data_IF_578666069151
#
_entry.id   IF_578666069151
#
_cell.length_a   1.000
_cell.length_b   1.000
_cell.length_c   1.000
_cell.angle_alpha   90.00
_cell.angle_beta   90.00
_cell.angle_gamma   90.00
#
_symmetry.space_group_name_H-M   'P 1'
#
loop_
_entity.id
_entity.type
_entity.pdbx_description
1 polymer ?
#
# COMPACT_ATOMS: atom_id res chain seq x y z
N UNK A 1 -2.02 11.51 -5.71
CA UNK A 1 -1.03 12.51 -5.50
C UNK A 1 0.10 13.05 -5.13
N UNK A 2 0.87 13.75 -6.14
CA UNK A 2 1.95 13.85 -6.11
C UNK A 2 2.66 14.03 -4.91
N UNK A 3 3.90 13.46 -4.12
CA UNK A 3 4.70 13.40 -3.53
C UNK A 3 6.43 13.80 -3.55
N UNK A 4 6.87 14.29 -3.13
CA UNK A 4 8.37 14.54 -3.16
C UNK A 4 8.92 13.58 -2.23
N UNK A 5 10.26 13.01 -2.29
CA UNK A 5 11.04 11.99 -1.85
C UNK A 5 12.03 12.76 -1.09
N UNK A 6 11.97 12.91 0.33
CA UNK A 6 13.03 14.07 1.24
C UNK A 6 14.96 13.37 1.39
N UNK A 7 14.64 12.03 0.45
CA UNK A 7 15.72 11.38 0.13
C UNK A 7 16.78 11.44 -1.27
N UNK A 8 16.03 11.45 -1.94
CA UNK A 8 16.61 11.42 -3.32
C UNK A 8 15.79 12.46 -3.94
N UNK A 9 15.21 12.93 -3.81
CA UNK A 9 14.36 14.33 -4.22
C UNK A 9 13.90 13.81 -5.45
N UNK A 10 12.95 12.88 -5.69
CA UNK A 10 12.44 12.42 -6.71
C UNK A 10 11.08 13.13 -6.23
N UNK A 11 10.20 13.42 -7.51
CA UNK A 11 8.63 14.06 -7.40
C UNK A 11 7.94 13.11 -8.03
N UNK A 12 7.00 12.45 -7.51
CA UNK A 12 5.92 11.55 -8.27
C UNK A 12 5.31 10.50 -7.30
N UNK A 13 4.44 9.79 -7.96
CA UNK A 13 3.56 8.89 -7.10
C UNK A 13 4.05 8.02 -6.43
N UNK A 14 4.49 7.69 -5.30
CA UNK A 14 4.91 6.45 -4.47
C UNK A 14 4.14 5.24 -4.79
N UNK A 15 5.09 4.28 -4.56
CA UNK A 15 4.64 2.58 -4.84
C UNK A 15 4.50 2.16 -3.43
N UNK A 16 3.86 1.00 -3.63
CA UNK A 16 3.40 -0.27 -2.81
C UNK A 16 4.82 -1.28 -2.61
N UNK A 17 5.01 -1.48 -1.25
CA UNK A 17 5.47 -2.57 -0.99
C UNK A 17 5.30 -3.81 -2.05
N UNK A 18 6.12 -4.96 -2.25
CA UNK A 18 5.97 -6.13 -2.97
C UNK A 18 4.91 -7.14 -2.22
N UNK A 19 4.41 -6.65 -1.04
CA UNK A 19 2.90 -7.54 -0.94
C UNK A 19 1.62 -6.02 -0.08
N UNK A 20 2.02 -5.39 0.08
CA UNK A 20 1.21 -4.53 0.39
C UNK A 20 0.47 -3.61 -1.20
N UNK A 21 -0.63 -3.37 -0.86
CA UNK A 21 -1.10 -2.36 -2.37
C UNK A 21 -1.49 -3.07 -3.17
N UNK A 22 -1.30 -4.33 -3.35
CA UNK A 22 -1.52 -5.16 -4.74
C UNK A 22 -2.76 -5.90 -4.26
N UNK A 23 -4.03 -5.31 -5.49
CA UNK A 23 -5.00 -6.30 -5.54
C UNK A 23 -5.44 -7.52 -5.73
N UNK A 24 -4.62 -8.18 -6.25
CA UNK A 24 -4.75 -9.63 -6.52
C UNK A 24 -4.15 -10.25 -5.42
N UNK A 25 -3.36 -9.91 -4.60
CA UNK A 25 -2.81 -10.56 -3.59
C UNK A 25 -4.13 -10.72 -2.49
N UNK A 26 -5.01 -9.36 -2.24
CA UNK A 26 -6.07 -9.58 -1.97
C UNK A 26 -7.21 -9.97 -2.14
N UNK A 27 -7.36 -10.05 -3.49
CA UNK A 27 -8.36 -11.20 -3.69
C UNK A 27 -8.30 -12.37 -3.10
N UNK A 28 -7.19 -13.12 -3.88
CA UNK A 28 -6.03 -14.40 -3.07
C UNK A 28 -6.33 -14.43 -1.31
N UNK A 29 -6.20 -13.46 -1.15
CA UNK A 29 -6.82 -13.63 0.55
C UNK A 29 -7.81 -13.86 1.29
N UNK A 30 -8.88 -13.11 0.51
CA UNK A 30 -9.92 -13.58 0.32
C UNK A 30 -10.52 -15.12 0.29
N UNK A 31 -10.04 -15.42 -0.77
CA UNK A 31 -10.29 -16.66 -1.52
C UNK A 31 -10.07 -17.59 -0.72
N UNK A 32 -8.69 -17.39 -0.05
CA UNK A 32 -7.90 -18.15 1.34
C UNK A 32 -8.92 -18.22 2.68
N UNK A 33 -9.06 -17.44 2.83
CA UNK A 33 -10.31 -16.89 3.76
C UNK A 33 -11.89 -18.25 3.81
N UNK A 34 -12.06 -18.02 2.41
CA UNK A 34 -13.58 -18.45 2.37
C UNK A 34 -13.18 -20.28 1.96
N UNK A 35 -11.94 -20.42 2.02
CA UNK A 35 -11.72 -21.87 1.42
C UNK A 35 -11.45 -22.75 2.73
N UNK A 36 -10.81 -21.57 4.26
CA UNK A 36 -10.71 -22.45 5.29
C UNK A 36 -11.91 -22.16 6.27
N UNK A 37 -13.11 -21.60 5.90
CA UNK A 37 -14.16 -21.67 7.04
C UNK A 37 -14.89 -22.74 6.23
N UNK A 38 -14.72 -23.14 4.62
CA UNK A 38 -15.21 -24.29 3.91
C UNK A 38 -14.57 -25.66 4.47
N UNK A 39 -13.54 -25.55 4.77
CA UNK A 39 -12.79 -26.91 4.79
C UNK A 39 -12.34 -26.75 6.31
N UNK A 40 -12.68 -26.06 7.15
CA UNK A 40 -12.40 -25.85 8.67
C UNK A 40 -12.23 -26.95 9.53
N UNK A 41 -13.40 -27.64 9.58
CA UNK A 41 -13.50 -28.97 10.40
C UNK A 41 -12.60 -29.82 10.09
N UNK A 42 -12.28 -29.98 9.10
CA UNK A 42 -11.16 -30.93 8.58
C UNK A 42 -9.89 -30.53 8.84
N UNK A 43 -9.77 -29.21 8.52
CA UNK A 43 -8.06 -28.22 9.06
C UNK A 43 -8.25 -28.22 10.32
N UNK A 44 -8.52 -27.55 10.86
CA UNK A 44 -8.35 -26.99 12.32
C UNK A 44 -8.86 -27.67 13.34
N UNK A 45 -9.36 -28.57 13.00
CA UNK A 45 -10.60 -29.60 14.02
C UNK A 45 -11.81 -28.95 14.89
N UNK A 46 -11.59 -27.90 14.83
CA UNK A 46 -12.74 -27.09 15.70
C UNK A 46 -12.95 -26.22 14.70
N UNK A 47 -14.04 -25.45 13.97
CA UNK A 47 -14.65 -24.57 13.43
C UNK A 47 -14.61 -23.23 13.96
N UNK A 48 -14.43 -22.89 15.26
CA UNK A 48 -14.23 -21.67 15.59
C UNK A 48 -12.54 -21.26 15.68
N UNK A 49 -11.92 -22.22 15.65
CA UNK A 49 -10.58 -21.59 15.09
C UNK A 49 -10.54 -21.38 13.85
N UNK A 50 -11.09 -21.98 12.98
CA UNK A 50 -11.28 -21.74 11.43
C UNK A 50 -11.51 -20.61 10.83
N UNK A 51 -12.52 -19.87 11.96
CA UNK A 51 -13.67 -18.84 11.75
C UNK A 51 -13.09 -17.56 12.26
N UNK A 52 -12.25 -18.23 13.26
CA UNK A 52 -10.82 -16.73 13.54
C UNK A 52 -9.62 -16.55 12.44
N UNK A 53 -9.13 -17.34 12.27
CA UNK A 53 -7.96 -17.61 11.20
C UNK A 53 -8.51 -17.20 10.12
N UNK A 54 -9.85 -17.19 9.36
CA UNK A 54 -10.12 -16.68 8.22
C UNK A 54 -10.84 -15.52 8.39
N UNK A 55 -11.06 -14.77 9.62
CA UNK A 55 -11.11 -13.71 9.68
C UNK A 55 -9.86 -12.67 9.61
N UNK A 56 -9.01 -13.11 10.46
CA UNK A 56 -7.56 -12.32 9.99
C UNK A 56 -7.68 -12.78 8.55
N UNK A 57 -7.36 -13.20 8.22
CA UNK A 57 -6.54 -13.25 6.26
C UNK A 57 -7.58 -12.59 5.69
N UNK A 58 -9.11 -12.72 5.56
CA UNK A 58 -10.16 -12.18 5.20
C UNK A 58 -9.72 -10.29 5.28
N UNK A 59 -9.65 -9.80 6.92
CA UNK A 59 -9.14 -8.55 7.40
C UNK A 59 -7.84 -8.19 6.49
N UNK A 60 -6.50 -9.10 6.83
CA UNK A 60 -5.32 -8.52 5.65
C UNK A 60 -5.88 -8.72 4.04
N UNK A 61 -6.70 -9.04 3.48
CA UNK A 61 -6.92 -9.16 2.32
C UNK A 61 -8.03 -7.75 1.97
N UNK A 62 -8.87 -7.64 2.97
CA UNK A 62 -9.36 -5.89 2.51
C UNK A 62 -8.43 -4.70 2.60
N UNK A 63 -7.54 -5.30 3.39
CA UNK A 63 -6.52 -3.97 3.74
C UNK A 63 -5.99 -3.93 2.93
N UNK A 64 -5.19 -5.03 1.59
CA UNK A 64 -4.62 -4.96 0.66
C UNK A 64 -5.47 -4.38 -0.46
N UNK A 65 -6.46 -4.73 -0.07
CA UNK A 65 -7.43 -4.07 -1.67
C UNK A 65 -7.48 -2.57 -1.61
N UNK A 66 -7.75 -2.03 -0.44
CA UNK A 66 -7.95 -0.69 0.32
C UNK A 66 -6.67 -0.10 -0.10
N UNK A 67 -5.58 -0.74 0.08
CA UNK A 67 -4.09 0.10 -0.07
C UNK A 67 -4.16 0.00 -1.89
N UNK A 68 -4.25 -1.28 -2.11
CA UNK A 68 -4.18 -0.84 -3.62
C UNK A 68 -4.41 0.24 -4.26
N UNK A 69 -5.64 1.06 -4.31
CA UNK A 69 -6.40 2.13 -4.17
C UNK A 69 -5.68 3.51 -3.81
N UNK A 70 -5.11 3.30 -2.86
CA UNK A 70 -4.19 4.24 -1.85
C UNK A 70 -2.56 5.05 -2.35
N UNK A 71 -2.04 6.28 -2.50
CA UNK A 71 -1.04 6.28 -3.58
C UNK A 71 0.20 5.81 -2.07
N UNK A 72 0.95 4.72 -2.78
CA UNK A 72 2.16 4.30 -2.31
C UNK A 72 2.81 5.12 -1.45
N UNK A 73 3.14 4.34 -0.16
CA UNK A 73 4.32 4.80 0.75
C UNK A 73 5.45 5.14 0.96
N UNK A 74 6.39 3.93 -0.95
CA UNK A 74 7.51 3.94 -0.56
C UNK A 74 7.84 4.84 -2.11
N UNK A 75 9.28 5.34 -2.07
CA UNK A 75 9.29 6.05 -3.14
C UNK A 75 9.85 5.48 -3.83
N UNK A 76 9.33 5.47 -5.37
CA UNK A 76 9.34 4.36 -6.81
C UNK A 76 11.11 4.42 -6.95
N UNK A 77 11.81 5.57 -6.80
CA UNK A 77 12.99 5.58 -7.27
C UNK A 77 14.31 5.03 -5.79
N UNK A 78 13.75 5.42 -4.78
CA UNK A 78 14.99 4.99 -3.59
C UNK A 78 14.60 3.66 -2.48
N UNK A 79 12.84 3.52 -2.83
CA UNK A 79 12.58 2.43 -2.06
C UNK A 79 12.01 2.70 -0.70
N UNK A 80 12.45 3.87 -0.05
CA UNK A 80 12.20 4.54 1.05
C UNK A 80 10.93 5.31 1.57
N UNK A 81 10.71 4.93 2.91
CA UNK A 81 9.31 5.43 3.40
C UNK A 81 9.40 6.59 3.84
N UNK A 82 10.01 8.35 2.85
CA UNK A 82 10.31 9.49 3.36
C UNK A 82 9.75 10.13 1.92
N UNK A 83 8.74 9.97 1.78
CA UNK A 83 7.46 10.99 1.12
C UNK A 83 6.83 11.41 1.68
N UNK A 84 7.06 13.24 1.42
CA UNK A 84 5.94 14.15 2.03
C UNK A 84 5.21 14.88 0.88
N UNK A 85 3.63 15.17 1.14
CA UNK A 85 3.40 15.65 0.47
C UNK A 85 3.85 16.77 -0.41
N UNK A 86 3.56 17.15 -1.98
CA UNK A 86 4.25 18.09 -2.55
C UNK A 86 4.07 19.34 -2.08
N UNK A 87 2.41 20.13 -1.44
CA UNK A 87 1.43 20.76 -0.90
C UNK A 87 1.92 21.32 0.22
N UNK A 88 3.16 20.36 1.21
CA UNK A 88 3.59 20.99 2.25
C UNK A 88 5.05 22.21 2.22
N UNK A 89 4.88 22.57 3.20
CA UNK A 89 5.85 23.48 3.25
C UNK A 89 7.20 23.44 3.27
N UNK A 90 7.14 22.13 3.97
CA UNK A 90 8.27 21.40 3.73
C UNK A 90 8.92 20.80 2.42
N UNK A 91 8.34 20.80 1.26
CA UNK A 91 8.34 20.23 -0.12
C UNK A 91 8.78 21.38 -0.54
N UNK A 92 8.17 23.02 -0.47
CA UNK A 92 8.34 23.95 -1.13
C UNK A 92 9.82 24.20 -0.86
N UNK A 93 10.58 24.30 0.59
CA UNK A 93 11.59 24.41 0.70
C UNK A 93 12.80 23.47 0.17
N UNK A 94 12.69 22.72 0.03
CA UNK A 94 13.48 21.03 -0.56
C UNK A 94 13.28 21.94 -2.20
N UNK A 95 12.60 22.02 -3.01
CA UNK A 95 12.12 22.28 -4.01
C UNK A 95 13.11 23.32 -4.16
N UNK A 96 12.92 24.34 -3.83
CA UNK A 96 13.81 25.80 -4.18
C UNK A 96 15.01 25.51 -3.60
N UNK A 97 15.71 25.09 -2.69
CA UNK A 97 16.70 24.54 -2.00
C UNK A 97 17.40 23.98 -3.60
N UNK A 98 17.12 23.11 -3.71
CA UNK A 98 17.61 22.07 -4.78
C UNK A 98 16.93 22.33 -6.45
N UNK A 99 16.74 23.65 -6.54
CA UNK A 99 16.07 24.12 -7.75
C UNK A 99 15.52 22.93 -8.63
N UNK A 100 14.61 22.12 -8.08
CA UNK A 100 13.88 20.84 -8.53
C UNK A 100 12.97 20.94 -9.27
N UNK A 101 12.76 20.91 -10.89
CA UNK A 101 11.81 21.07 -11.67
C UNK A 101 10.43 20.01 -11.34
N UNK A 102 9.46 20.64 -11.42
CA UNK A 102 8.21 20.04 -10.29
C UNK A 102 7.48 19.10 -11.67
N UNK A 103 7.25 18.50 -11.77
CA UNK A 103 6.42 17.86 -13.41
C UNK A 103 5.16 18.63 -13.46
N UNK A 104 4.66 19.77 -14.48
CA UNK A 104 3.62 20.01 -15.05
C UNK A 104 2.16 19.21 -14.96
N UNK A 105 2.66 17.61 -15.13
CA UNK A 105 1.62 16.74 -15.73
C UNK A 105 0.74 15.88 -14.63
N UNK A 106 -0.48 15.75 -14.92
CA UNK A 106 -1.49 15.23 -15.02
C UNK A 106 -2.37 15.73 -13.30
N UNK A 107 -3.20 16.69 -13.54
CA UNK A 107 -4.20 17.32 -12.93
C UNK A 107 -5.10 16.35 -13.65
N UNK A 108 -5.24 15.20 -13.26
CA UNK A 108 -6.62 14.42 -13.58
C UNK A 108 -7.33 14.07 -12.20
#
# INVERSE_FOLDING_TARGET
MQKLCTKCNFIGKGKHGLFSGNIYFGILEIIVAVIIVVTGERLLQSYAYAAVVAAIVAIAGIINIIDSFSDGRLCSNCGKDKLIPLDSLQADEIIKKNNLSVPEDIES
#
